data_IF_667565489873
#
_entry.id   IF_667565489873
#
_cell.length_a   1.000
_cell.length_b   1.000
_cell.length_c   1.000
_cell.angle_alpha   90.00
_cell.angle_beta   90.00
_cell.angle_gamma   90.00
#
_symmetry.space_group_name_H-M   'P 1'
#
loop_
_entity.id
_entity.type
_entity.pdbx_description
1 polymer ?
#
# COMPACT_ATOMS: atom_id res chain seq x y z
N UNK A 1 0.02 -29.23 27.59
CA UNK A 1 1.26 -29.22 26.71
C UNK A 1 0.70 -28.93 25.11
N UNK A 2 0.71 -27.81 24.73
CA UNK A 2 -0.25 -27.13 23.38
C UNK A 2 1.13 -27.34 22.64
N UNK A 3 1.20 -28.18 21.33
CA UNK A 3 2.25 -27.95 20.44
C UNK A 3 2.32 -26.55 19.74
N UNK A 4 2.77 -25.57 20.20
CA UNK A 4 3.38 -24.70 19.51
C UNK A 4 3.58 -24.95 18.24
N UNK A 5 3.05 -24.69 17.11
CA UNK A 5 2.66 -24.65 15.44
C UNK A 5 3.41 -23.97 15.02
N UNK A 6 5.02 -24.25 14.98
CA UNK A 6 5.95 -23.05 14.64
C UNK A 6 5.77 -22.82 12.96
N UNK A 7 4.92 -21.55 12.98
CA UNK A 7 4.78 -21.34 12.03
C UNK A 7 6.16 -20.43 11.46
N UNK A 8 6.38 -21.40 10.18
CA UNK A 8 7.48 -21.23 9.42
C UNK A 8 7.24 -19.73 8.41
N UNK A 9 6.87 -18.68 8.68
CA UNK A 9 7.22 -17.49 8.43
C UNK A 9 8.08 -17.22 7.30
N UNK A 10 8.25 -18.19 6.17
CA UNK A 10 8.45 -18.17 4.50
C UNK A 10 7.24 -17.12 4.33
N UNK A 11 8.53 -16.25 4.18
CA UNK A 11 7.32 -14.44 3.90
C UNK A 11 6.71 -14.76 3.09
N UNK A 12 5.17 -14.01 2.74
CA UNK A 12 4.40 -13.88 2.01
C UNK A 12 5.03 -13.21 0.66
N UNK A 13 6.11 -12.52 0.63
CA UNK A 13 6.59 -12.34 -0.34
C UNK A 13 7.01 -13.07 -1.32
N UNK A 14 6.21 -13.01 -2.62
CA UNK A 14 6.39 -14.22 -4.04
C UNK A 14 8.00 -14.16 -4.52
N UNK A 15 8.92 -14.56 -4.20
CA UNK A 15 10.35 -15.11 -4.52
C UNK A 15 10.40 -14.53 -6.44
N UNK A 16 9.18 -15.12 -6.89
CA UNK A 16 8.99 -14.74 -8.91
C UNK A 16 9.28 -13.22 -8.59
N UNK A 17 8.62 -12.81 -7.87
CA UNK A 17 8.08 -11.51 -8.00
C UNK A 17 9.47 -10.42 -7.65
N UNK A 18 10.60 -10.96 -6.14
CA UNK A 18 11.63 -10.54 -5.93
C UNK A 18 12.83 -10.65 -7.27
N UNK A 19 12.80 -11.65 -7.48
CA UNK A 19 13.45 -12.11 -9.16
C UNK A 19 13.01 -11.66 -9.69
N UNK A 20 12.19 -11.01 -10.37
CA UNK A 20 11.83 -10.19 -11.73
C UNK A 20 12.27 -8.64 -11.29
N UNK A 21 11.70 -8.18 -9.41
CA UNK A 21 12.32 -6.58 -9.67
C UNK A 21 14.35 -6.73 -10.24
N UNK A 22 14.75 -7.81 -9.48
CA UNK A 22 16.09 -8.12 -9.42
C UNK A 22 16.82 -7.94 -10.68
N UNK A 23 15.95 -8.22 -11.57
CA UNK A 23 16.38 -8.60 -13.24
C UNK A 23 16.48 -7.29 -13.56
N UNK A 24 15.26 -5.93 -13.14
CA UNK A 24 15.18 -5.13 -13.96
C UNK A 24 16.65 -4.03 -13.81
N UNK A 25 16.54 -3.31 -14.29
CA UNK A 25 18.39 -2.52 -14.28
C UNK A 25 17.43 -0.92 -12.75
N UNK A 26 18.29 -0.20 -12.38
CA UNK A 26 18.28 0.71 -11.47
C UNK A 26 16.93 1.74 -11.64
N UNK A 27 17.16 1.88 -13.02
CA UNK A 27 16.53 2.75 -13.65
C UNK A 27 15.20 1.98 -13.97
N UNK A 28 14.78 1.16 -14.62
CA UNK A 28 13.77 0.30 -14.49
C UNK A 28 13.06 0.12 -13.62
N UNK A 29 13.92 0.03 -12.56
CA UNK A 29 13.07 -0.18 -10.56
C UNK A 29 12.51 1.54 -10.54
N UNK A 30 13.38 2.43 -10.67
CA UNK A 30 13.05 3.61 -10.64
C UNK A 30 11.51 4.14 -11.02
N UNK A 31 11.47 3.79 -12.37
CA UNK A 31 9.99 3.76 -12.86
C UNK A 31 9.20 3.53 -13.07
N UNK A 32 9.40 1.90 -12.55
CA UNK A 32 8.46 1.14 -12.16
C UNK A 32 7.89 1.57 -10.54
N UNK A 33 8.28 1.89 -9.53
CA UNK A 33 7.99 2.52 -8.32
C UNK A 33 7.04 3.83 -8.55
N UNK A 34 7.85 4.34 -9.56
CA UNK A 34 7.29 5.83 -10.07
C UNK A 34 5.52 5.49 -10.29
N UNK A 35 5.48 4.98 -10.98
CA UNK A 35 4.32 4.27 -11.44
C UNK A 35 3.32 3.68 -10.39
N UNK A 36 3.57 3.00 -9.63
CA UNK A 36 3.15 1.69 -8.57
C UNK A 36 2.52 3.21 -7.84
N UNK A 37 3.21 4.08 -7.22
CA UNK A 37 3.34 5.16 -6.16
C UNK A 37 2.35 5.82 -7.06
N UNK A 38 2.35 6.00 -8.28
CA UNK A 38 1.28 6.83 -8.79
C UNK A 38 -0.22 6.21 -8.99
N UNK A 39 -0.39 4.92 -9.15
CA UNK A 39 -1.46 4.36 -8.88
C UNK A 39 -2.05 3.92 -7.38
N UNK A 40 -1.44 4.24 -6.55
CA UNK A 40 -1.48 4.10 -5.42
C UNK A 40 -2.53 5.37 -4.58
N UNK A 41 -1.79 6.65 -5.04
CA UNK A 41 -2.43 7.52 -4.83
C UNK A 41 -3.73 8.17 -5.64
N UNK A 42 -3.85 7.60 -6.87
CA UNK A 42 -4.86 7.30 -7.69
C UNK A 42 -6.18 6.44 -6.91
N UNK A 43 -5.79 5.30 -6.70
CA UNK A 43 -6.54 4.70 -6.16
C UNK A 43 -7.00 4.99 -4.51
N UNK A 44 -6.19 6.00 -4.06
CA UNK A 44 -6.42 6.37 -2.41
C UNK A 44 -7.34 7.67 -2.82
N UNK A 45 -7.05 8.22 -3.53
CA UNK A 45 -7.77 10.05 -4.00
C UNK A 45 -9.83 9.58 -4.50
N UNK A 46 -9.53 8.11 -5.45
CA UNK A 46 -11.22 7.54 -5.14
C UNK A 46 -11.75 6.92 -4.29
N UNK A 47 -11.24 6.92 -3.33
CA UNK A 47 -11.28 5.84 -1.85
C UNK A 47 -11.61 6.72 -1.06
N UNK A 48 -11.61 8.21 -1.10
CA UNK A 48 -11.10 9.49 -0.06
C UNK A 48 -13.02 9.87 0.22
N UNK A 49 -13.05 9.14 1.26
CA UNK A 49 -14.25 9.75 1.73
C UNK A 49 -14.80 11.32 1.66
N UNK A 50 -15.74 12.05 1.56
CA UNK A 50 -15.48 13.39 1.46
C UNK A 50 -15.48 13.55 2.38
N UNK A 51 -15.16 14.64 3.53
CA UNK A 51 -14.53 15.12 4.34
C UNK A 51 -16.06 15.05 5.35
N UNK A 52 -16.06 14.82 6.48
CA UNK A 52 -17.45 14.79 6.98
C UNK A 52 -17.40 16.58 7.12
N UNK A 53 -18.60 17.14 6.15
CA UNK A 53 -18.93 18.35 6.64
C UNK A 53 -19.08 18.32 8.13
N UNK A 54 -18.43 19.11 8.64
CA UNK A 54 -18.39 19.69 9.96
C UNK A 54 -19.70 20.54 9.99
N UNK A 55 -20.83 20.31 10.38
CA UNK A 55 -21.74 21.12 10.43
C UNK A 55 -21.18 22.68 11.25
N UNK A 56 -21.11 23.41 10.41
CA UNK A 56 -20.85 24.76 11.15
C UNK A 56 -21.92 24.90 12.19
N UNK A 57 -21.09 25.37 13.27
CA UNK A 57 -22.45 24.57 14.56
C UNK A 57 -22.33 26.68 14.61
N UNK A 58 -22.92 27.39 14.18
CA UNK A 58 -23.60 28.46 13.72
C UNK A 58 -23.97 29.04 15.41
N UNK A 59 -22.77 29.45 16.56
CA UNK A 59 -23.47 29.82 17.53
C UNK A 59 -24.51 31.17 17.55
N UNK A 60 -25.49 31.26 17.25
CA UNK A 60 -26.40 32.45 17.16
C UNK A 60 -27.09 31.96 18.46
N UNK A 61 -26.83 32.68 19.92
CA UNK A 61 -27.36 32.97 20.78
C UNK A 61 -26.59 33.81 21.76
#
# INVERSE_FOLDING_TARGET
>A
MSEEKRIDKQSDVDRGLVAMFLRMSPEERLQANDNAFRTILELRDQNRAPEPQRCAHNNHA
#
